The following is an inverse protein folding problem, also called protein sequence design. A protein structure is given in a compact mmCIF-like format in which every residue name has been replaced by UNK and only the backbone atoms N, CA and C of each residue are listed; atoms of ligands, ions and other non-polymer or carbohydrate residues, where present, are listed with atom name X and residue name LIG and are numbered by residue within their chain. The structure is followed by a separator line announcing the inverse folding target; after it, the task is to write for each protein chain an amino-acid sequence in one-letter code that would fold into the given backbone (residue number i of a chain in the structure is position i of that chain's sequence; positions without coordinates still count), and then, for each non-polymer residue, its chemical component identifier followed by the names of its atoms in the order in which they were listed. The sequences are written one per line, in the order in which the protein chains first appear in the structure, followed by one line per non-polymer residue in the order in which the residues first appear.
data_IF_691001131149
#
_entry.id   IF_691001131149
#
_cell.length_a   1.000
_cell.length_b   1.000
_cell.length_c   1.000
_cell.angle_alpha   90.00
_cell.angle_beta   90.00
_cell.angle_gamma   90.00
#
_symmetry.space_group_name_H-M   'P 1'
#
loop_
_entity.id
_entity.type
_entity.pdbx_description
1 polymer ?
#
# COMPACT_ATOMS: atom_id res chain seq x y z
N UNK A 1 -1.54 3.14 -10.15
CA UNK A 1 -1.90 4.67 -10.76
C UNK A 1 -1.17 5.09 -11.82
N UNK A 2 -2.52 5.96 -12.73
CA UNK A 2 -1.89 6.93 -13.99
C UNK A 2 -1.03 7.63 -13.99
N UNK A 3 0.44 6.58 -14.25
CA UNK A 3 1.74 7.71 -14.57
C UNK A 3 1.48 8.68 -15.55
N UNK A 4 2.71 10.11 -15.12
CA UNK A 4 2.55 11.07 -15.55
C UNK A 4 3.69 10.63 -16.62
N UNK A 5 4.83 9.90 -16.74
CA UNK A 5 6.11 9.79 -17.22
C UNK A 5 5.81 8.55 -18.25
N UNK A 6 4.73 8.05 -18.11
CA UNK A 6 4.17 7.38 -19.15
C UNK A 6 2.94 7.47 -19.86
N UNK A 7 2.46 8.81 -20.07
CA UNK A 7 1.69 9.50 -20.83
C UNK A 7 0.17 8.69 -20.05
N UNK A 8 0.17 8.80 -18.90
CA UNK A 8 -1.62 8.41 -18.24
C UNK A 8 -1.62 6.97 -18.14
N UNK A 9 -0.69 5.71 -18.67
CA UNK A 9 -0.18 4.61 -18.98
C UNK A 9 -0.95 4.44 -17.19
N UNK A 10 -1.75 3.28 -17.43
CA UNK A 10 -1.58 2.46 -15.85
C UNK A 10 -0.25 2.10 -15.73
N UNK A 11 -0.06 2.21 -14.55
CA UNK A 11 1.22 1.81 -13.86
C UNK A 11 1.14 1.60 -12.50
N UNK A 12 2.16 -0.07 -12.16
CA UNK A 12 1.87 -0.73 -10.75
C UNK A 12 3.41 -0.48 -10.41
N UNK A 13 3.10 -0.41 -9.49
CA UNK A 13 4.74 -0.68 -8.34
C UNK A 13 4.52 -1.70 -6.89
N UNK A 14 5.73 -1.95 -6.72
CA UNK A 14 5.73 -2.64 -5.86
C UNK A 14 6.01 -1.50 -3.92
N UNK A 15 5.00 -1.22 -3.16
CA UNK A 15 5.54 -0.75 -2.26
C UNK A 15 4.63 -0.82 -0.67
N UNK A 16 5.51 -1.26 0.62
CA UNK A 16 5.40 -1.36 1.56
C UNK A 16 4.26 -1.13 2.30
N UNK A 17 3.51 -1.45 2.73
CA UNK A 17 2.21 -1.16 3.92
C UNK A 17 1.95 -1.76 5.09
N UNK A 18 1.27 -1.23 5.92
CA UNK A 18 0.91 -1.85 6.89
C UNK A 18 -0.29 -1.03 7.49
N UNK A 19 -1.33 -2.32 7.90
CA UNK A 19 -2.61 -1.16 8.42
C UNK A 19 -3.12 -1.00 10.36
N UNK A 20 -1.70 -1.35 10.92
CA UNK A 20 -1.59 -1.75 12.12
C UNK A 20 -0.67 -2.21 12.42
N UNK A 21 0.31 -1.92 13.95
CA UNK A 21 0.64 -3.39 14.84
C UNK A 21 0.32 -4.61 14.37
N UNK A 22 1.32 -5.33 14.52
CA UNK A 22 0.85 -7.23 15.05
C UNK A 22 -0.05 -7.23 15.91
N UNK A 23 -1.36 -7.77 15.65
CA UNK A 23 -2.56 -8.41 16.14
C UNK A 23 -3.30 -7.07 16.42
N UNK A 24 -3.29 -6.04 15.92
CA UNK A 24 -4.16 -4.59 16.14
C UNK A 24 -4.23 -4.06 14.51
N UNK A 25 -4.54 -4.81 13.69
CA UNK A 25 -4.71 -4.16 12.11
C UNK A 25 -6.35 -3.58 12.26
N UNK A 26 -6.20 -2.32 11.78
CA UNK A 26 -7.98 -1.14 11.23
C UNK A 26 -8.31 -1.63 10.09
N UNK A 27 -7.49 -2.60 9.37
CA UNK A 27 -8.03 -2.12 7.82
C UNK A 27 -8.49 -0.98 7.06
N UNK A 28 -7.01 0.11 7.41
CA UNK A 28 -6.65 0.73 7.15
C UNK A 28 -5.32 1.28 6.36
N UNK A 29 -5.00 1.14 5.00
CA UNK A 29 -3.55 0.96 4.77
C UNK A 29 -3.03 1.88 4.80
N UNK A 30 -1.74 1.94 5.29
CA UNK A 30 -0.52 3.29 5.45
C UNK A 30 0.35 2.98 4.46
N UNK A 31 1.04 3.79 3.75
CA UNK A 31 2.23 3.85 2.94
C UNK A 31 2.70 4.91 3.20
N UNK A 32 4.51 4.26 3.22
CA UNK A 32 5.68 5.30 3.47
C UNK A 32 6.15 6.10 2.13
N UNK A 33 5.73 6.98 1.39
CA UNK A 33 6.42 7.62 -0.14
C UNK A 33 6.98 9.04 0.48
N UNK A 34 8.18 8.78 -0.51
CA UNK A 34 8.70 9.82 -1.25
C UNK A 34 8.59 10.52 -2.80
N UNK A 35 8.09 11.80 -2.64
CA UNK A 35 8.08 12.14 -3.56
C UNK A 35 8.98 11.70 -5.18
N UNK A 36 10.48 11.49 -4.59
CA UNK A 36 11.65 10.89 -5.73
C UNK A 36 10.49 9.54 -6.42
N UNK A 37 9.64 8.92 -5.16
CA UNK A 37 8.92 7.37 -6.45
C UNK A 37 7.78 8.07 -7.21
N UNK A 38 8.02 7.21 -8.22
CA UNK A 38 6.95 7.61 -9.75
C UNK A 38 5.55 7.22 -8.70
N UNK A 39 5.30 6.59 -8.11
CA UNK A 39 3.91 6.27 -7.67
C UNK A 39 3.86 7.88 -6.75
N UNK A 40 4.49 8.10 -5.87
CA UNK A 40 4.08 9.40 -4.87
C UNK A 40 3.74 10.49 -5.88
N UNK A 41 4.45 10.30 -7.37
CA UNK A 41 4.44 12.02 -8.16
C UNK A 41 2.74 11.71 -9.04
N UNK A 42 3.03 10.63 -9.25
CA UNK A 42 1.45 9.62 -9.92
C UNK A 42 0.09 10.29 -9.06
N UNK A 43 0.40 9.70 -7.86
CA UNK A 43 -0.97 10.37 -6.84
C UNK A 43 -1.01 11.61 -7.07
N UNK A 44 0.01 12.49 -6.21
CA UNK A 44 -0.41 13.62 -6.87
C UNK A 44 -0.87 14.59 -7.24
N UNK A 45 -0.95 13.75 -8.84
CA UNK A 45 -1.39 14.51 -10.31
C UNK A 45 -2.62 13.81 -9.73
N UNK A 46 -2.86 12.98 -9.72
CA UNK A 46 -4.34 11.67 -9.51
C UNK A 46 -4.32 11.03 -8.29
N UNK A 47 -5.10 11.06 -7.51
CA UNK A 47 -5.12 10.31 -6.43
C UNK A 47 -5.82 9.02 -6.28
N UNK A 48 -6.63 9.12 -7.54
CA UNK A 48 -7.20 7.91 -7.94
C UNK A 48 -6.41 6.40 -7.97
N UNK A 49 -6.32 5.24 -7.30
CA UNK A 49 -5.25 4.33 -7.29
C UNK A 49 -5.56 2.88 -6.86
N UNK A 50 -5.41 1.86 -7.11
CA UNK A 50 -5.98 0.11 -6.86
C UNK A 50 -4.70 -0.12 -5.93
N UNK A 51 -5.25 -0.51 -5.41
CA UNK A 51 -3.67 -1.43 -4.14
C UNK A 51 -4.13 -3.12 -4.01
N UNK A 52 -3.37 -3.59 -4.56
CA UNK A 52 -3.67 -5.29 -4.16
C UNK A 52 -2.58 -6.10 -3.86
N UNK A 53 -2.96 -7.10 -2.94
CA UNK A 53 -2.48 -7.99 -1.96
C UNK A 53 -2.79 -8.90 -2.49
N UNK A 54 -2.30 -10.16 -2.15
CA UNK A 54 -2.41 -11.50 -2.09
C UNK A 54 -2.18 -11.96 -0.92
N UNK A 55 -2.67 -13.87 -0.33
CA UNK A 55 -1.88 -14.48 0.22
C UNK A 55 -0.91 -15.23 -0.28
N UNK A 56 -0.28 -15.39 -1.18
CA UNK A 56 0.62 -16.04 -1.68
C UNK A 56 2.53 -15.63 -0.86
N UNK A 57 2.11 -14.73 -0.55
CA UNK A 57 3.71 -14.44 0.37
C UNK A 57 3.74 -14.56 1.74
N UNK A 58 2.00 -15.01 2.15
CA UNK A 58 2.28 -15.79 3.71
C UNK A 58 2.30 -16.79 3.71
N UNK A 59 2.43 -17.51 2.18
CA UNK A 59 3.06 -19.22 2.41
C UNK A 59 1.39 -19.90 2.42
N UNK A 60 0.62 -19.64 2.90
CA UNK A 60 -0.78 -20.19 3.03
C UNK A 60 -1.56 -21.12 2.09
N UNK A 61 -1.05 -20.66 0.70
CA UNK A 61 -1.65 -20.94 -0.48
C UNK A 61 -0.85 -22.23 -1.18
N UNK A 62 0.02 -22.88 -0.23
CA UNK A 62 0.43 -24.12 -0.61
C UNK A 62 1.53 -24.39 -1.96
N UNK A 63 0.89 -25.26 -2.43
CA UNK A 63 1.17 -25.25 -3.69
C UNK A 63 0.28 -25.08 -4.82
N UNK A 64 -0.94 -24.40 -4.40
CA UNK A 64 -2.02 -23.96 -5.36
C UNK A 64 -1.20 -22.77 -6.43
N UNK A 65 -1.24 -22.47 -6.93
CA UNK A 65 -1.30 -21.42 -8.11
C UNK A 65 -1.73 -20.03 -7.79
N UNK A 66 -0.87 -19.08 -7.84
CA UNK A 66 -1.51 -17.72 -7.18
C UNK A 66 -2.73 -17.26 -7.58
N UNK A 67 -2.94 -17.60 -8.85
CA UNK A 67 -4.57 -17.27 -9.89
C UNK A 67 -5.89 -18.09 -9.46
N UNK A 68 -5.19 -19.22 -8.66
CA UNK A 68 -6.45 -20.11 -8.26
C UNK A 68 -7.41 -18.95 -7.52
N UNK A 69 -8.77 -19.10 -7.06
CA UNK A 69 -9.54 -18.73 -6.19
C UNK A 69 -9.35 -19.17 -4.69
N UNK A 70 -8.88 -20.38 -4.56
CA UNK A 70 -8.35 -20.75 -2.60
C UNK A 70 -7.06 -20.12 -2.39
N UNK A 71 -6.74 -19.27 -3.33
CA UNK A 71 -5.54 -18.59 -2.77
C UNK A 71 -5.66 -17.08 -2.72
N UNK A 72 -6.58 -16.39 -1.33
CA UNK A 72 -7.16 -15.42 -1.79
C UNK A 72 -6.32 -13.73 -2.27
N UNK A 73 -6.58 -13.29 -3.00
CA UNK A 73 -6.09 -11.57 -3.21
C UNK A 73 -7.78 -10.95 -3.24
N UNK A 74 -6.82 -9.76 -3.01
CA UNK A 74 -7.79 -8.63 -2.59
C UNK A 74 -7.79 -7.13 -3.55
N UNK A 75 -8.25 -6.69 -3.68
CA UNK A 75 -7.60 -5.32 -4.36
C UNK A 75 -9.10 -4.26 -3.81
N UNK A 76 -8.56 -3.24 -3.58
CA UNK A 76 -8.68 -1.89 -2.84
C UNK A 76 -8.59 -0.66 -4.16
N UNK A 77 -10.40 -0.34 -4.40
CA UNK A 77 -9.72 0.76 -5.35
C UNK A 77 -10.46 2.12 -4.32
N UNK A 78 -9.60 3.03 -4.78
CA UNK A 78 -10.21 4.14 -3.97
C UNK A 78 -9.50 5.49 -4.38
N UNK A 79 -9.19 6.74 -3.27
CA UNK A 79 -8.32 7.72 -3.22
C UNK A 79 -7.02 7.33 -2.42
N UNK A 80 -6.12 8.29 -2.64
CA UNK A 80 -5.45 7.67 -1.65
C UNK A 80 -5.04 9.30 -1.09
N UNK A 81 -4.92 9.71 -0.03
CA UNK A 81 -4.78 10.77 0.37
C UNK A 81 -3.20 10.96 1.13
N UNK A 82 -2.80 12.36 1.26
CA UNK A 82 -1.86 12.74 2.12
C UNK A 82 -1.80 12.68 3.43
N UNK A 83 -1.46 12.41 4.56
CA UNK A 83 -1.59 12.48 5.96
C UNK A 83 -1.11 13.77 6.00
N UNK A 84 -2.01 14.54 7.44
CA UNK A 84 -1.25 15.89 7.85
C UNK A 84 -0.14 15.42 9.10
N UNK A 85 0.89 15.47 8.78
CA UNK A 85 1.51 15.49 9.49
C UNK A 85 1.72 16.04 11.38
N UNK A 86 0.99 16.80 11.34
CA UNK A 86 0.46 17.32 12.76
C UNK A 86 -0.56 16.90 13.08
N UNK A 87 -1.27 15.95 12.18
CA UNK A 87 -2.46 15.06 13.39
C UNK A 87 -2.21 13.95 14.11
N UNK A 88 -3.04 13.80 14.77
CA UNK A 88 -3.10 11.80 15.91
C UNK A 88 -2.83 11.10 14.78
N UNK A 89 -3.34 11.32 13.61
CA UNK A 89 -3.59 9.92 12.49
C UNK A 89 -1.80 9.75 12.08
N UNK A 90 -1.12 10.59 12.20
CA UNK A 90 0.60 10.33 11.61
C UNK A 90 0.97 9.89 12.59
N UNK A 91 0.87 9.91 14.13
CA UNK A 91 1.70 8.99 15.13
C UNK A 91 1.04 7.57 15.01
N UNK A 92 -0.42 7.10 14.74
CA UNK A 92 -0.62 6.04 14.51
C UNK A 92 -0.29 5.54 12.75
N UNK A 93 -0.02 6.00 11.90
CA UNK A 93 0.33 5.12 10.86
C UNK A 93 1.77 5.75 10.85
N UNK A 94 2.84 6.23 11.49
CA UNK A 94 4.12 5.82 11.83
C UNK A 94 4.18 4.41 12.89
N UNK A 95 3.89 4.38 13.58
CA UNK A 95 3.73 3.67 14.76
C UNK A 95 2.85 1.87 13.64
N UNK A 96 2.21 1.69 13.12
CA UNK A 96 1.59 1.07 12.47
C UNK A 96 2.96 1.01 10.85
N UNK A 97 3.52 1.69 10.28
CA UNK A 97 4.13 1.39 9.46
C UNK A 97 5.48 1.16 10.21
N UNK A 98 6.59 1.25 11.58
CA UNK A 98 7.44 1.04 11.42
C UNK A 98 7.66 -0.20 12.56
N UNK A 99 6.40 -0.44 13.45
CA UNK A 99 7.03 -1.90 13.53
C UNK A 99 6.25 -2.91 12.71
N UNK A 100 6.29 -3.01 11.58
CA UNK A 100 6.17 -4.16 10.24
C UNK A 100 7.52 -3.98 9.56
N UNK A 101 8.26 -2.48 9.29
CA UNK A 101 8.61 -2.16 8.53
C UNK A 101 9.94 -1.33 9.44
N UNK A 102 10.73 -2.09 9.93
CA UNK A 102 11.73 -1.04 11.40
C UNK A 102 12.99 -0.17 9.90
N UNK A 103 13.25 -0.90 9.04
CA UNK A 103 14.19 -0.19 8.51
C UNK A 103 13.68 1.52 7.65
N UNK A 104 12.57 1.68 8.01
CA UNK A 104 11.92 3.21 7.44
C UNK A 104 12.16 4.47 8.44
N UNK A 105 12.40 3.85 9.87
CA UNK A 105 12.96 4.52 11.06
C UNK A 105 14.13 5.84 10.52
#
# INVERSE_FOLDING_TARGET
TSSIGLQGTPFGNVISFSDGPPGQGTGIPYFYLTLLDPTARDLKKDSRCSFTVSEVPLGTCKETDPENPTCSKMTLTGKMEAINMNSPEADVASQALFSKHSEMM
#
